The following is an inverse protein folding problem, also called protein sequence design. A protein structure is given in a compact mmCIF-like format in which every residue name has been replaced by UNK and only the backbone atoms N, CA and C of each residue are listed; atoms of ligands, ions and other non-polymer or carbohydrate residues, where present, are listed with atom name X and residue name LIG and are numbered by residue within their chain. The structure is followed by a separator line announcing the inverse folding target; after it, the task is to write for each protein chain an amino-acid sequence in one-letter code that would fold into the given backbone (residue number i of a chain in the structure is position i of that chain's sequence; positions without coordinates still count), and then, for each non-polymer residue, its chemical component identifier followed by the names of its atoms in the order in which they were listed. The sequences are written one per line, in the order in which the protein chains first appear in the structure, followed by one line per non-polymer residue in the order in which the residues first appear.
data_IF_293671926810
#
_entry.id   IF_293671926810
#
_cell.length_a   1.000
_cell.length_b   1.000
_cell.length_c   1.000
_cell.angle_alpha   90.00
_cell.angle_beta   90.00
_cell.angle_gamma   90.00
#
_symmetry.space_group_name_H-M   'P 1'
#
loop_
_entity.id
_entity.type
_entity.pdbx_description
1 polymer ?
#
# COMPACT_ATOMS: atom_id res chain seq x y z
N UNK A 1 2.32 13.32 4.58
CA UNK A 1 2.65 11.97 3.94
C UNK A 1 3.48 11.08 4.80
N UNK A 2 3.08 9.40 5.49
CA UNK A 2 3.53 8.94 5.81
C UNK A 2 4.49 8.32 4.82
N UNK A 3 5.79 7.77 5.41
CA UNK A 3 7.28 7.24 4.64
C UNK A 3 7.49 5.82 5.00
N UNK A 4 7.61 4.26 4.41
CA UNK A 4 7.99 3.37 4.74
C UNK A 4 9.23 3.02 4.20
N UNK A 5 10.34 3.14 5.10
CA UNK A 5 11.70 2.84 4.45
C UNK A 5 11.38 1.59 4.23
N UNK A 6 11.88 0.59 3.47
CA UNK A 6 12.09 -1.00 2.56
C UNK A 6 13.38 -1.24 2.95
N UNK A 7 14.01 -2.24 3.27
CA UNK A 7 15.37 -2.86 3.21
C UNK A 7 15.55 -3.58 1.98
N UNK A 8 14.57 -4.32 1.27
CA UNK A 8 14.56 -4.64 0.24
C UNK A 8 14.06 -4.19 -1.60
N UNK A 9 14.47 -4.68 -2.70
CA UNK A 9 13.95 -4.11 -3.77
C UNK A 9 12.68 -3.73 -4.03
N UNK A 10 11.78 -4.21 -3.45
CA UNK A 10 10.40 -3.89 -3.15
C UNK A 10 10.00 -4.48 -2.41
N UNK A 11 8.64 -4.05 -2.20
CA UNK A 11 7.71 -4.66 -1.24
C UNK A 11 5.81 -4.51 -1.49
N UNK A 12 5.52 -5.66 -1.67
CA UNK A 12 3.56 -5.80 -2.13
C UNK A 12 3.29 -4.87 -1.38
N UNK A 13 2.14 -4.73 -2.34
CA UNK A 13 1.07 -3.54 -1.83
C UNK A 13 0.29 -4.18 -0.67
N UNK A 14 0.28 -5.21 -0.20
CA UNK A 14 -0.44 -5.97 0.91
C UNK A 14 0.30 -5.77 2.36
N UNK A 15 1.43 -5.82 1.68
CA UNK A 15 2.23 -6.32 2.76
C UNK A 15 2.81 -4.56 3.37
N UNK A 16 2.70 -3.67 2.75
CA UNK A 16 2.98 -2.40 2.77
C UNK A 16 1.85 -1.60 3.53
N UNK A 17 0.64 -1.70 3.36
CA UNK A 17 -0.28 -1.48 4.16
C UNK A 17 -0.62 -2.30 5.29
N UNK A 18 -0.36 -3.26 5.78
CA UNK A 18 -0.17 -3.84 6.91
C UNK A 18 0.96 -2.98 7.93
N UNK A 19 2.36 -3.00 7.42
CA UNK A 19 3.32 -2.36 7.79
C UNK A 19 3.13 -0.51 8.21
N UNK A 20 2.56 -0.24 7.46
CA UNK A 20 2.14 0.84 7.56
C UNK A 20 0.65 1.80 8.88
N UNK A 21 0.54 0.22 8.79
CA UNK A 21 -0.91 0.49 9.98
C UNK A 21 -1.91 0.91 9.12
N UNK A 22 -2.37 0.87 8.01
CA UNK A 22 -3.13 1.06 7.25
C UNK A 22 -4.19 -0.40 7.11
N UNK A 23 -3.55 -1.73 7.59
CA UNK A 23 -4.96 -2.38 7.66
C UNK A 23 -4.49 -2.93 8.59
N UNK A 24 -5.11 -4.01 9.51
CA UNK A 24 -5.03 -4.81 10.59
C UNK A 24 -4.45 -5.85 10.40
N UNK A 25 -5.13 -6.06 9.38
CA UNK A 25 -4.11 -7.84 8.91
C UNK A 25 -3.93 -7.74 7.29
N UNK A 26 -3.73 -9.47 7.23
CA UNK A 26 -3.61 -9.55 5.31
C UNK A 26 -5.02 -9.73 4.93
N UNK A 27 -5.94 -10.08 5.51
CA UNK A 27 -7.61 -10.22 5.00
C UNK A 27 -8.17 -8.29 4.54
N UNK A 28 -7.71 -7.67 5.63
CA UNK A 28 -7.70 -6.61 6.16
C UNK A 28 -7.64 -5.57 4.80
N UNK A 29 -6.15 -5.72 4.08
CA UNK A 29 -5.35 -5.09 2.97
C UNK A 29 -6.08 -5.91 2.08
N UNK A 30 -6.50 -7.26 1.76
CA UNK A 30 -7.11 -7.65 0.89
C UNK A 30 -8.47 -7.14 0.45
N UNK A 31 -9.22 -6.79 1.04
CA UNK A 31 -10.72 -6.02 1.44
C UNK A 31 -10.39 -4.81 1.22
N UNK A 32 -9.65 -4.08 1.33
CA UNK A 32 -9.32 -2.62 0.97
C UNK A 32 -8.85 -2.02 -0.32
N UNK A 33 -8.05 -3.67 -1.01
CA UNK A 33 -7.45 -3.41 -2.21
C UNK A 33 -8.23 -3.65 -3.36
N UNK A 34 -9.07 -5.10 -3.29
CA UNK A 34 -10.42 -5.17 -3.41
C UNK A 34 -11.44 -4.38 -4.07
N UNK A 35 -11.86 -3.70 -3.37
CA UNK A 35 -12.76 -2.58 -3.06
C UNK A 35 -12.14 -1.57 -3.88
N UNK A 36 -11.30 -1.16 -4.13
CA UNK A 36 -10.76 -0.44 -5.11
C UNK A 36 -10.85 0.87 -4.26
N UNK A 37 -10.42 0.95 -2.91
CA UNK A 37 -9.53 1.84 -1.80
C UNK A 37 -8.47 2.47 -2.16
N UNK A 38 -7.20 1.90 -2.83
CA UNK A 38 -5.95 1.98 -2.39
C UNK A 38 -5.72 2.35 -4.01
N UNK A 39 -4.96 3.37 -4.18
CA UNK A 39 -4.27 4.01 -5.69
C UNK A 39 -2.93 3.53 -5.41
N UNK A 40 -1.95 3.34 -6.11
CA UNK A 40 -0.49 3.60 -6.58
C UNK A 40 -0.84 4.57 -7.14
N UNK A 41 0.18 5.20 -7.32
CA UNK A 41 0.88 6.83 -7.79
C UNK A 41 -0.47 6.61 -8.69
N UNK A 42 -1.35 7.30 -7.94
CA UNK A 42 -2.83 7.82 -8.53
C UNK A 42 -3.65 6.77 -9.20
N UNK A 43 -3.27 5.94 -9.72
CA UNK A 43 -4.56 4.62 -10.31
C UNK A 43 -4.45 3.55 -9.22
N UNK A 44 -5.94 3.25 -9.60
CA UNK A 44 -6.52 2.35 -8.39
C UNK A 44 -5.54 0.78 -8.36
N UNK A 45 -5.61 0.16 -7.63
CA UNK A 45 -4.91 -0.83 -7.52
C UNK A 45 -5.10 -2.31 -7.19
N UNK A 46 -5.67 -3.23 -7.59
CA UNK A 46 -6.46 -4.04 -7.14
C UNK A 46 -5.98 -5.70 -7.14
N UNK A 47 -4.47 -5.54 -6.81
CA UNK A 47 -4.03 -6.64 -6.92
C UNK A 47 -2.88 -6.91 -5.79
N UNK A 48 -3.12 -7.11 -4.73
CA UNK A 48 -2.14 -7.15 -3.53
C UNK A 48 -1.34 -7.50 -3.36
N UNK A 49 -0.48 -8.26 -4.51
CA UNK A 49 0.86 -8.58 -4.96
C UNK A 49 1.77 -7.93 -5.52
N UNK A 50 1.27 -6.34 -6.32
CA UNK A 50 1.66 -5.66 -6.20
C UNK A 50 2.89 -5.01 -5.71
N UNK A 51 4.17 -5.10 -6.71
CA UNK A 51 5.61 -4.57 -6.65
C UNK A 51 5.53 -3.34 -6.27
N UNK A 52 5.82 -2.71 -5.12
CA UNK A 52 6.05 -1.34 -4.92
C UNK A 52 7.73 -1.11 -4.77
N UNK A 53 7.95 0.10 -5.10
CA UNK A 53 9.45 0.31 -5.23
C UNK A 53 9.69 2.10 -4.43
N UNK A 54 10.73 1.99 -4.10
CA UNK A 54 10.92 4.07 -3.69
C UNK A 54 10.32 4.66 -4.59
N UNK A 55 9.81 5.26 -3.74
CA UNK A 55 9.24 6.67 -4.48
C UNK A 55 7.64 6.46 -4.91
N UNK A 56 7.23 4.94 -5.33
CA UNK A 56 5.81 4.85 -4.86
C UNK A 56 5.40 5.62 -4.19
N UNK A 57 4.09 6.20 -4.37
CA UNK A 57 3.24 6.51 -3.46
C UNK A 57 1.69 6.17 -3.77
N UNK A 58 1.41 5.06 -2.29
CA UNK A 58 0.24 4.73 -2.03
C UNK A 58 -1.03 5.47 -1.20
N UNK A 59 -2.25 5.90 -1.79
CA UNK A 59 -3.24 6.07 -1.04
C UNK A 59 -4.36 5.56 -0.87
N UNK A 60 -4.76 5.69 0.56
CA UNK A 60 -5.44 4.79 1.18
C UNK A 60 -6.58 5.63 1.48
N UNK A 61 -8.14 5.12 0.81
CA UNK A 61 -9.45 6.05 1.60
C UNK A 61 -9.57 5.71 3.41
N UNK A 62 -9.76 6.78 3.65
CA UNK A 62 -9.86 6.95 4.53
C UNK A 62 -8.56 7.30 5.48
N UNK A 63 -7.54 6.49 5.05
CA UNK A 63 -6.15 6.79 6.02
C UNK A 63 -5.31 7.73 5.89
N UNK A 64 -5.02 7.99 4.39
CA UNK A 64 -3.85 8.81 4.30
C UNK A 64 -2.87 8.58 3.25
N UNK A 65 -2.32 8.86 2.64
CA UNK A 65 -0.60 8.40 1.76
C UNK A 65 0.58 7.95 2.83
N UNK A 66 1.11 7.04 1.91
CA UNK A 66 2.10 6.59 2.31
C UNK A 66 3.22 6.36 1.22
N UNK A 67 4.25 6.79 1.03
CA UNK A 67 5.58 6.74 -0.06
C UNK A 67 6.60 5.72 0.32
N UNK A 68 6.81 5.01 -0.13
CA UNK A 68 7.99 3.77 -0.25
C UNK A 68 9.22 4.93 -0.21
N UNK A 69 10.71 4.36 0.75
CA UNK A 69 11.28 4.92 0.81
C UNK A 69 12.47 4.28 0.80
#
# INVERSE_FOLDING_TARGET
MEEIKIKDEYIKLGQLLKLAGAADSGVHAKILITNGEVTVNGEVETRRGKKLHPEDIVSVAGYGEIKVI
#
